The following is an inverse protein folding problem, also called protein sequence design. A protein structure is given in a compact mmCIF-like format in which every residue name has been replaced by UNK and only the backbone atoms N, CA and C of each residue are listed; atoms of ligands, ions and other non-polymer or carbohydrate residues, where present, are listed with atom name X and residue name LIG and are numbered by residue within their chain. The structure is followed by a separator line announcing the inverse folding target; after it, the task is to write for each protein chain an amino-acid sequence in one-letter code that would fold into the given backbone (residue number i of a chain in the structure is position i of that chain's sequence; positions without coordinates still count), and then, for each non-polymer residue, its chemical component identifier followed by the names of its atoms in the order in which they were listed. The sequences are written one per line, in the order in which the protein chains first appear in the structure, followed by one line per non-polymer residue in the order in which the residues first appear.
data_IF_717409440415
#
_entry.id   IF_717409440415
#
_cell.length_a   1.000
_cell.length_b   1.000
_cell.length_c   1.000
_cell.angle_alpha   90.00
_cell.angle_beta   90.00
_cell.angle_gamma   90.00
#
_symmetry.space_group_name_H-M   'P 1'
#
loop_
_entity.id
_entity.type
_entity.pdbx_description
1 polymer ?
#
# COMPACT_ATOMS: atom_id res chain seq x y z
N UNK A 1 -1.54 -7.61 -39.29
CA UNK A 1 -2.56 -7.54 -38.25
C UNK A 1 -1.82 -9.33 -37.19
N UNK A 2 -1.27 -9.16 -36.57
CA UNK A 2 -1.04 -10.70 -35.98
C UNK A 2 -1.85 -10.50 -34.48
N UNK A 3 -2.59 -11.80 -34.35
CA UNK A 3 -3.17 -11.66 -33.25
C UNK A 3 -2.68 -11.84 -31.49
N UNK A 4 -1.80 -12.97 -32.01
CA UNK A 4 -0.73 -13.14 -30.74
C UNK A 4 -0.30 -12.12 -29.77
N UNK A 5 -0.38 -10.68 -31.06
CA UNK A 5 0.31 -9.45 -29.99
C UNK A 5 -0.93 -8.84 -29.26
N UNK A 6 -1.84 -9.01 -29.06
CA UNK A 6 -3.28 -8.15 -29.19
C UNK A 6 -3.15 -8.28 -27.42
N UNK A 7 -2.69 -9.20 -26.73
CA UNK A 7 -2.79 -9.34 -25.18
C UNK A 7 -1.56 -9.59 -24.77
N UNK A 8 -1.60 -9.00 -23.54
CA UNK A 8 -0.18 -9.42 -22.49
C UNK A 8 -0.53 -9.42 -21.55
N UNK A 9 0.21 -10.18 -20.22
CA UNK A 9 -0.31 -9.91 -19.06
C UNK A 9 0.64 -8.65 -18.21
N UNK A 10 -0.51 -7.73 -18.45
CA UNK A 10 -0.06 -6.22 -17.52
C UNK A 10 0.28 -6.39 -15.94
N UNK A 11 1.73 -6.50 -16.26
CA UNK A 11 2.32 -5.88 -14.40
C UNK A 11 2.23 -4.33 -14.22
N UNK A 12 1.95 -3.55 -12.99
CA UNK A 12 2.03 -1.87 -13.24
C UNK A 12 3.57 -1.45 -13.14
N UNK A 13 4.47 -2.61 -12.79
CA UNK A 13 6.03 -1.79 -12.22
C UNK A 13 6.93 -2.16 -13.27
N UNK A 14 6.63 -3.51 -13.80
CA UNK A 14 7.61 -3.89 -14.30
C UNK A 14 6.94 -4.04 -16.04
N UNK A 15 6.09 -4.35 -16.52
CA UNK A 15 5.14 -4.66 -17.67
C UNK A 15 3.91 -3.83 -17.97
N UNK A 16 4.15 -2.46 -18.55
CA UNK A 16 2.92 -1.23 -18.41
C UNK A 16 2.87 -1.07 -19.66
N UNK A 17 2.42 -0.05 -20.11
CA UNK A 17 1.71 1.20 -21.50
C UNK A 17 3.67 1.65 -21.64
N UNK A 18 4.13 1.98 -20.55
CA UNK A 18 5.11 3.18 -20.85
C UNK A 18 6.73 2.12 -21.00
N UNK A 19 6.52 1.37 -19.86
CA UNK A 19 7.60 0.30 -20.41
C UNK A 19 7.80 -0.58 -21.32
N UNK A 20 6.29 -1.22 -21.94
CA UNK A 20 6.65 -1.89 -23.07
C UNK A 20 6.94 -0.92 -24.52
N UNK A 21 6.58 0.49 -23.94
CA UNK A 21 6.73 1.20 -25.66
C UNK A 21 8.43 1.65 -25.58
N UNK A 22 8.93 1.53 -24.24
CA UNK A 22 10.99 1.68 -23.85
C UNK A 22 11.12 0.82 -24.55
N UNK A 23 10.66 -0.86 -24.34
CA UNK A 23 11.85 -2.19 -24.87
C UNK A 23 11.41 -2.08 -25.98
N UNK A 24 10.00 -1.26 -27.07
CA UNK A 24 10.13 -1.74 -28.36
C UNK A 24 11.08 0.03 -28.82
N UNK A 25 11.24 1.14 -28.44
CA UNK A 25 12.06 1.89 -28.88
C UNK A 25 13.64 1.24 -28.63
N UNK A 26 14.26 0.38 -27.35
CA UNK A 26 15.28 -0.24 -27.32
C UNK A 26 15.46 -0.99 -28.52
N UNK A 27 14.75 -2.00 -28.38
CA UNK A 27 14.99 -2.70 -29.73
C UNK A 27 15.13 -2.47 -31.06
N UNK A 28 14.34 -0.59 -31.58
CA UNK A 28 14.70 -0.52 -33.11
C UNK A 28 16.07 0.38 -32.98
N UNK A 29 15.99 0.96 -31.84
CA UNK A 29 17.39 2.19 -31.91
C UNK A 29 18.86 2.10 -31.44
N UNK A 30 18.62 0.48 -31.00
CA UNK A 30 19.89 0.00 -29.46
C UNK A 30 19.76 0.44 -28.40
N UNK A 31 20.18 -0.23 -27.39
CA UNK A 31 20.12 0.02 -26.04
C UNK A 31 20.80 1.56 -25.51
N UNK A 32 22.28 1.40 -26.13
CA UNK A 32 22.83 2.36 -25.88
C UNK A 32 22.35 4.30 -25.97
N UNK A 33 21.27 4.23 -27.02
CA UNK A 33 20.64 5.23 -27.30
C UNK A 33 19.75 6.42 -26.41
N UNK A 34 19.13 5.15 -26.20
CA UNK A 34 18.23 5.37 -24.92
C UNK A 34 18.69 5.40 -23.02
N UNK A 35 19.91 4.45 -22.94
CA UNK A 35 20.50 5.04 -21.86
C UNK A 35 21.59 5.86 -21.30
N UNK A 36 21.97 6.71 -22.48
CA UNK A 36 22.76 7.69 -22.23
C UNK A 36 22.97 8.88 -20.87
N UNK A 37 21.92 8.57 -20.42
CA UNK A 37 21.58 9.65 -19.16
C UNK A 37 21.04 8.92 -17.73
N UNK A 38 21.67 7.76 -17.82
CA UNK A 38 22.10 6.95 -16.47
C UNK A 38 22.98 7.70 -15.27
N UNK A 39 23.52 8.56 -15.36
CA UNK A 39 24.13 8.89 -14.25
C UNK A 39 23.44 10.00 -13.56
N UNK A 40 22.48 10.28 -13.35
CA UNK A 40 21.48 10.88 -12.09
C UNK A 40 20.32 10.53 -11.54
N UNK A 41 20.37 9.56 -11.55
CA UNK A 41 19.43 8.81 -10.77
C UNK A 41 18.99 8.88 -9.25
N UNK A 42 17.87 9.61 -9.12
CA UNK A 42 18.01 9.01 -7.58
C UNK A 42 17.55 7.98 -7.01
N UNK A 43 18.31 7.33 -6.12
CA UNK A 43 17.51 6.50 -5.31
C UNK A 43 15.96 6.63 -4.71
N UNK A 44 15.18 6.73 -5.39
CA UNK A 44 13.74 6.63 -4.94
C UNK A 44 13.19 5.10 -5.58
N UNK A 45 12.21 4.73 -4.61
CA UNK A 45 11.49 3.49 -4.92
C UNK A 45 10.56 3.94 -5.63
N UNK A 46 9.54 2.63 -6.20
CA UNK A 46 8.41 3.09 -7.08
C UNK A 46 7.16 3.65 -6.22
N UNK A 47 7.09 3.21 -4.64
CA UNK A 47 6.22 3.68 -4.33
C UNK A 47 6.66 5.46 -3.98
N UNK A 48 7.74 5.81 -3.73
CA UNK A 48 7.49 7.46 -3.44
C UNK A 48 7.97 7.77 -4.93
N UNK A 49 7.95 6.99 -6.43
CA UNK A 49 7.65 7.53 -7.28
C UNK A 49 6.41 7.97 -7.29
N UNK A 50 5.29 7.20 -6.86
CA UNK A 50 3.62 6.41 -7.40
C UNK A 50 3.11 7.87 -6.91
N UNK A 51 3.43 8.65 -4.91
CA UNK A 51 3.74 9.61 -4.49
C UNK A 51 3.48 10.83 -5.01
N UNK A 52 4.18 11.18 -5.74
CA UNK A 52 4.12 12.46 -6.12
C UNK A 52 2.55 12.75 -7.26
N UNK A 53 2.41 11.53 -7.66
CA UNK A 53 0.73 12.00 -8.26
C UNK A 53 -0.25 11.41 -7.37
N UNK A 54 -0.15 11.10 -6.04
CA UNK A 54 -1.55 10.92 -5.03
C UNK A 54 -1.49 12.03 -4.30
N UNK A 55 -0.28 12.99 -3.81
CA UNK A 55 -0.32 14.22 -3.11
C UNK A 55 -1.61 15.15 -3.20
N UNK A 56 -2.41 14.77 -3.52
CA UNK A 56 -4.00 15.77 -3.92
C UNK A 56 -5.12 14.52 -3.75
N UNK A 57 -4.57 12.96 -4.02
CA UNK A 57 -5.97 12.24 -3.48
C UNK A 57 -5.42 11.41 -2.43
N UNK A 58 -5.65 11.67 -1.18
CA UNK A 58 -5.09 10.90 0.00
C UNK A 58 -5.73 9.46 0.44
N UNK A 59 -6.91 9.22 0.17
CA UNK A 59 -7.61 8.27 -0.08
C UNK A 59 -7.22 7.33 -0.86
N UNK A 60 -6.88 7.45 -2.50
CA UNK A 60 -6.00 6.89 -3.05
C UNK A 60 -4.60 6.39 -2.43
N UNK A 61 -4.21 7.17 -2.39
CA UNK A 61 -2.88 7.21 -1.37
C UNK A 61 -2.50 6.20 -0.58
N UNK A 62 -3.56 6.03 0.27
CA UNK A 62 -3.77 5.48 1.52
C UNK A 62 -3.98 3.64 1.04
N UNK A 63 -4.94 3.88 0.06
CA UNK A 63 -5.64 2.46 -0.43
C UNK A 63 -4.60 1.44 -1.71
N UNK A 64 -3.87 2.39 -2.26
CA UNK A 64 -2.70 1.94 -2.73
C UNK A 64 -1.54 1.27 -1.70
N UNK A 65 -1.10 2.33 -1.05
CA UNK A 65 -0.08 2.25 0.26
C UNK A 65 -0.22 1.06 0.74
N UNK A 66 -2.06 0.05 1.08
CA UNK A 66 -2.09 -1.02 2.11
C UNK A 66 -2.35 -2.15 0.72
N UNK A 67 -2.55 -1.85 -0.20
CA UNK A 67 -2.29 -3.27 -1.06
C UNK A 67 -1.04 -3.12 -2.02
N UNK A 68 -0.10 -2.44 -1.96
CA UNK A 68 1.33 -2.68 -2.32
C UNK A 68 1.99 -3.74 -1.13
N UNK A 69 3.45 -4.06 -1.86
CA UNK A 69 4.28 -5.09 -1.06
C UNK A 69 5.39 -4.65 -1.16
N UNK A 70 6.48 -4.99 -0.33
CA UNK A 70 7.53 -4.94 -0.73
C UNK A 70 7.87 -4.75 -1.93
N UNK A 71 7.72 -5.36 -2.89
CA UNK A 71 8.63 -4.66 -4.33
C UNK A 71 8.50 -3.58 -4.82
N UNK A 72 7.65 -2.57 -3.85
CA UNK A 72 6.98 -1.13 -4.37
C UNK A 72 8.11 -0.35 -3.61
N UNK A 73 8.82 -0.59 -2.77
CA UNK A 73 10.23 -0.11 -1.73
C UNK A 73 11.36 -0.42 -1.75
N UNK A 74 11.49 -1.01 -3.21
CA UNK A 74 12.29 -1.46 -3.71
C UNK A 74 13.46 0.07 -4.61
N UNK A 75 13.90 0.06 -4.33
CA UNK A 75 15.02 1.30 -5.02
C UNK A 75 14.72 0.82 -6.84
N UNK A 76 13.80 1.87 -7.73
CA UNK A 76 13.58 1.96 -9.40
C UNK A 76 15.04 2.70 -9.61
N UNK A 77 15.56 1.73 -10.81
CA UNK A 77 16.67 2.21 -11.52
C UNK A 77 16.53 3.32 -12.48
N UNK A 78 17.15 3.67 -12.98
CA UNK A 78 17.18 4.52 -14.15
C UNK A 78 15.75 4.00 -15.51
N UNK A 79 16.26 2.87 -15.55
CA UNK A 79 15.21 2.17 -16.41
C UNK A 79 13.69 1.54 -16.31
N UNK A 80 13.79 1.29 -14.50
CA UNK A 80 12.14 0.85 -13.96
C UNK A 80 11.46 2.51 -14.14
N UNK A 81 12.24 3.18 -13.59
CA UNK A 81 11.51 4.70 -13.37
C UNK A 81 10.67 5.23 -14.58
N UNK A 82 11.16 4.81 -15.86
CA UNK A 82 10.33 4.64 -17.19
C UNK A 82 9.18 3.67 -16.99
N UNK A 83 8.79 3.28 -16.14
CA UNK A 83 7.68 2.87 -15.76
C UNK A 83 6.25 3.64 -15.87
N UNK A 84 7.02 5.12 -15.19
CA UNK A 84 5.78 6.18 -15.46
C UNK A 84 6.48 6.59 -17.07
N UNK A 85 4.82 7.18 -17.63
CA UNK A 85 5.54 7.58 -18.65
C UNK A 85 5.76 9.29 -18.85
N UNK A 86 6.10 9.98 -17.91
CA UNK A 86 6.62 11.32 -18.32
C UNK A 86 8.49 10.84 -17.80
N UNK A 87 8.91 9.90 -16.87
CA UNK A 87 10.25 9.13 -17.35
C UNK A 87 10.74 8.82 -18.72
N UNK A 88 9.75 8.21 -19.10
CA UNK A 88 9.88 7.71 -20.47
C UNK A 88 9.61 8.91 -21.52
N UNK A 89 8.81 9.98 -21.24
CA UNK A 89 9.09 10.99 -22.29
C UNK A 89 10.09 11.53 -22.21
N UNK A 90 10.68 12.27 -21.01
CA UNK A 90 11.69 12.70 -20.72
C UNK A 90 13.70 12.21 -21.11
N UNK A 91 13.23 11.11 -21.02
CA UNK A 91 13.94 10.56 -21.51
C UNK A 91 14.50 10.09 -23.01
N UNK A 92 13.32 9.89 -23.94
CA UNK A 92 13.27 9.82 -25.26
C UNK A 92 13.74 11.09 -25.72
N UNK A 93 12.68 12.38 -25.20
CA UNK A 93 13.32 13.87 -25.70
C UNK A 93 14.86 14.26 -25.44
N UNK A 94 15.41 13.74 -24.97
CA UNK A 94 16.89 13.62 -24.65
C UNK A 94 18.38 12.77 -24.96
N UNK A 95 17.19 11.92 -25.73
CA UNK A 95 17.98 10.46 -26.58
C UNK A 95 18.51 10.42 -27.67
N UNK A 96 19.17 10.57 -28.28
CA UNK A 96 20.26 10.56 -29.58
C UNK A 96 20.68 9.00 -30.22
N UNK A 97 20.62 8.74 -31.81
CA UNK A 97 21.60 7.96 -32.09
C UNK A 97 22.68 8.90 -32.72
N UNK A 98 23.44 7.91 -33.61
CA UNK A 98 24.74 8.62 -33.41
C UNK A 98 25.35 9.78 -34.58
N UNK A 99 24.06 10.03 -35.40
CA UNK A 99 24.20 11.63 -36.05
C UNK A 99 23.06 12.12 -35.11
N UNK A 100 22.18 12.24 -34.38
CA UNK A 100 20.63 12.42 -34.72
C UNK A 100 19.88 12.19 -33.56
N UNK A 101 18.83 13.03 -33.10
CA UNK A 101 17.92 13.03 -32.02
C UNK A 101 17.06 12.16 -32.04
N UNK A 102 16.51 11.03 -31.53
CA UNK A 102 15.32 10.53 -31.90
C UNK A 102 14.20 11.40 -32.03
N UNK A 103 13.82 12.20 -30.99
CA UNK A 103 12.56 13.12 -30.66
C UNK A 103 13.06 14.55 -31.85
N UNK A 104 12.60 14.87 -32.80
CA UNK A 104 12.84 15.71 -34.00
C UNK A 104 12.04 17.05 -33.47
N UNK A 105 11.03 17.51 -33.04
CA UNK A 105 10.20 18.27 -32.24
C UNK A 105 9.67 18.17 -30.89
N UNK A 106 10.19 19.15 -29.67
CA UNK A 106 9.67 18.90 -28.49
C UNK A 106 7.85 18.96 -28.86
N UNK A 107 7.38 17.89 -28.00
CA UNK A 107 5.78 17.96 -27.52
C UNK A 107 5.30 19.73 -26.82
N UNK A 108 4.28 19.73 -27.87
CA UNK A 108 4.19 21.16 -26.87
C UNK A 108 2.55 20.51 -26.58
N UNK A 109 2.53 21.22 -25.53
CA UNK A 109 1.65 21.66 -24.29
C UNK A 109 0.20 21.99 -25.02
N UNK A 110 -0.90 21.33 -25.23
CA UNK A 110 -2.05 21.54 -25.57
C UNK A 110 -3.01 21.61 -24.77
N UNK A 111 -2.73 21.18 -23.18
CA UNK A 111 -3.78 21.22 -22.76
C UNK A 111 -3.08 20.89 -20.72
N UNK A 112 -2.63 22.01 -20.09
CA UNK A 112 -2.02 21.93 -18.82
C UNK A 112 -3.20 21.60 -17.67
N UNK A 113 -3.55 20.33 -16.94
CA UNK A 113 -4.23 20.00 -16.05
C UNK A 113 -3.67 20.95 -15.05
N UNK A 114 -4.29 22.02 -14.25
CA UNK A 114 -3.76 22.38 -13.26
C UNK A 114 -4.12 21.90 -12.25
N UNK A 115 -2.76 21.57 -11.35
CA UNK A 115 -2.45 20.53 -9.77
C UNK A 115 -3.37 21.72 -9.29
N UNK A 116 -4.45 21.07 -8.32
CA UNK A 116 -4.84 21.64 -7.04
C UNK A 116 -4.01 21.87 -6.28
N UNK A 117 -3.60 23.38 -6.58
CA UNK A 117 -2.57 24.10 -5.08
C UNK A 117 -3.68 24.02 -3.78
N UNK A 118 -5.04 23.81 -3.87
CA UNK A 118 -5.33 23.85 -3.11
C UNK A 118 -5.44 23.23 -1.58
N UNK A 119 -4.67 23.93 -0.27
CA UNK A 119 -5.36 23.17 0.85
C UNK A 119 -6.03 21.97 1.13
N UNK A 120 -5.64 20.86 0.98
CA UNK A 120 -6.96 19.58 1.10
C UNK A 120 -6.80 19.73 2.95
N UNK A 121 -8.81 19.62 2.96
CA UNK A 121 -9.04 19.84 4.36
C UNK A 121 -8.66 18.52 5.12
N UNK A 122 -8.24 19.01 6.21
CA UNK A 122 -8.04 17.67 7.46
C UNK A 122 -8.94 16.48 7.54
N UNK A 123 -10.54 16.45 7.07
CA UNK A 123 -11.06 15.18 7.41
C UNK A 123 -11.13 14.92 6.17
N UNK A 124 -10.42 15.32 5.09
CA UNK A 124 -10.71 14.16 3.84
C UNK A 124 -9.02 13.33 4.13
N UNK A 125 -8.42 13.62 4.73
CA UNK A 125 -7.18 12.89 4.65
C UNK A 125 -7.56 11.58 5.97
N UNK A 126 -6.75 10.66 5.78
CA UNK A 126 -7.38 9.13 6.20
C UNK A 126 -7.24 9.31 7.88
N UNK A 127 -5.29 10.27 7.69
CA UNK A 127 -4.75 10.03 9.41
C UNK A 127 -6.14 10.80 10.09
N UNK A 128 -6.98 11.16 9.20
CA UNK A 128 -8.07 11.74 10.68
C UNK A 128 -8.77 10.87 10.80
N UNK A 129 -9.60 10.13 10.63
CA UNK A 129 -10.60 8.88 10.53
C UNK A 129 -9.94 7.86 10.99
N UNK A 130 -8.71 7.62 11.01
CA UNK A 130 -7.81 6.83 11.64
C UNK A 130 -7.60 7.18 13.37
N UNK A 131 -7.52 8.29 13.44
CA UNK A 131 -7.10 9.08 14.66
C UNK A 131 -8.71 8.96 15.46
N UNK A 132 -10.03 10.07 14.79
CA UNK A 132 -10.65 9.59 15.21
C UNK A 132 -11.16 8.30 15.73
N UNK A 133 -11.31 7.05 14.99
CA UNK A 133 -11.62 5.43 15.19
C UNK A 133 -10.50 5.46 16.25
N UNK A 134 -9.25 5.57 16.57
CA UNK A 134 -8.36 5.47 17.79
C UNK A 134 -9.16 6.48 19.04
N UNK A 135 -9.74 7.49 18.98
CA UNK A 135 -10.06 8.22 20.16
C UNK A 135 -11.66 7.57 20.43
N UNK A 136 -12.64 6.55 19.54
CA UNK A 136 -13.62 6.14 19.76
C UNK A 136 -13.20 5.23 20.44
N UNK A 137 -11.87 4.39 19.97
CA UNK A 137 -11.39 2.79 20.96
C UNK A 137 -11.09 3.18 22.20
N UNK A 138 -10.62 4.46 22.38
CA UNK A 138 -10.37 4.92 23.86
C UNK A 138 -11.41 4.97 24.30
N UNK A 139 -12.10 5.95 24.05
CA UNK A 139 -13.60 5.89 25.11
C UNK A 139 -14.10 5.05 25.28
N UNK A 140 -14.47 3.76 24.51
CA UNK A 140 -15.29 2.60 24.22
C UNK A 140 -14.65 1.69 25.45
N UNK A 141 -13.36 1.83 25.70
CA UNK A 141 -12.46 1.05 26.36
C UNK A 141 -12.86 1.43 27.73
N UNK A 142 -12.37 2.76 27.74
CA UNK A 142 -12.65 3.68 29.30
C UNK A 142 -13.64 3.94 29.72
N UNK A 143 -14.81 4.24 28.81
CA UNK A 143 -15.98 4.88 29.18
C UNK A 143 -17.22 3.81 29.34
N UNK A 144 -16.56 2.85 28.50
CA UNK A 144 -18.18 2.20 27.71
C UNK A 144 -18.97 0.83 28.44
N UNK A 145 -19.88 1.46 29.05
CA UNK A 145 -21.19 0.92 29.84
C UNK A 145 -22.08 -0.35 29.53
N UNK A 146 -21.69 -0.29 27.85
CA UNK A 146 -22.38 -1.76 27.12
C UNK A 146 -21.63 -2.34 26.75
N UNK A 147 -20.60 -3.65 27.44
CA UNK A 147 -19.58 -4.24 26.88
C UNK A 147 -19.90 -5.48 25.79
N UNK A 148 -21.21 -5.51 25.75
CA UNK A 148 -21.92 -6.34 24.60
C UNK A 148 -21.90 -5.42 23.42
N UNK A 149 -21.94 -4.98 23.37
CA UNK A 149 -22.13 -3.71 21.92
C UNK A 149 -20.28 -3.27 21.39
N UNK A 150 -19.41 -2.95 22.66
CA UNK A 150 -18.29 -3.29 22.25
C UNK A 150 -17.49 -4.68 21.58
N UNK A 151 -18.09 -5.64 21.97
CA UNK A 151 -17.92 -6.88 21.64
C UNK A 151 -18.09 -6.77 20.14
N UNK A 152 -19.05 -6.40 19.77
CA UNK A 152 -19.78 -6.69 18.35
C UNK A 152 -19.02 -5.53 17.46
N UNK A 153 -18.93 -4.50 18.10
CA UNK A 153 -17.85 -3.37 17.47
C UNK A 153 -16.09 -4.40 17.08
N UNK A 154 -15.48 -5.38 17.92
CA UNK A 154 -14.22 -6.02 18.27
C UNK A 154 -14.50 -7.17 17.03
N UNK A 155 -15.30 -7.79 16.86
CA UNK A 155 -15.62 -8.72 15.97
C UNK A 155 -15.98 -8.25 14.78
N UNK A 156 -16.73 -7.07 14.03
CA UNK A 156 -16.67 -6.38 13.33
C UNK A 156 -15.02 -5.99 12.69
N UNK A 157 -14.52 -4.99 13.93
CA UNK A 157 -13.04 -4.84 12.83
C UNK A 157 -11.98 -5.92 12.59
N UNK A 158 -12.12 -6.94 13.40
CA UNK A 158 -10.88 -7.59 13.29
C UNK A 158 -11.57 -9.01 12.25
N UNK A 159 -12.79 -9.07 12.18
CA UNK A 159 -13.21 -9.60 10.56
C UNK A 159 -13.26 -8.42 9.21
N UNK A 160 -12.99 -7.65 9.10
CA UNK A 160 -12.40 -6.44 8.37
C UNK A 160 -11.21 -6.84 8.12
N UNK A 161 -10.36 -6.90 9.75
CA UNK A 161 -8.43 -7.17 9.57
C UNK A 161 -8.69 -8.50 8.56
N UNK A 162 -8.97 -9.45 8.91
CA UNK A 162 -9.14 -10.76 8.11
C UNK A 162 -9.64 -10.99 6.36
N UNK A 163 -10.84 -9.93 6.67
CA UNK A 163 -10.93 -10.06 4.82
C UNK A 163 -10.03 -8.88 3.75
N UNK A 164 -9.14 -8.16 4.58
CA UNK A 164 -8.43 -7.01 4.06
C UNK A 164 -7.05 -8.35 3.96
N UNK A 165 -6.81 -9.50 5.15
CA UNK A 165 -6.07 -9.93 4.61
C UNK A 165 -5.84 -11.66 4.19
N UNK A 166 -7.30 -11.54 3.50
CA UNK A 166 -7.50 -12.49 2.60
C UNK A 166 -7.35 -11.88 1.38
N UNK A 167 -7.52 -11.01 1.20
CA UNK A 167 -7.31 -9.84 -0.30
C UNK A 167 -6.06 -10.00 -0.52
N UNK A 168 -4.94 -9.58 0.31
CA UNK A 168 -3.87 -9.24 0.08
C UNK A 168 -3.07 -10.91 0.03
N UNK A 169 -3.88 -11.79 0.90
CA UNK A 169 -3.20 -13.19 0.14
C UNK A 169 -3.67 -14.01 -0.81
N UNK A 170 -4.63 -13.59 -1.61
CA UNK A 170 -5.28 -13.60 -2.64
C UNK A 170 -4.60 -12.70 -3.56
N UNK A 171 -3.69 -12.10 -3.37
CA UNK A 171 -3.19 -11.00 -4.33
C UNK A 171 -2.10 -11.48 -4.95
N UNK A 172 -1.47 -12.24 -3.75
CA UNK A 172 0.21 -12.61 -3.75
C UNK A 172 0.24 -14.18 -4.78
N UNK A 173 -1.11 -15.05 -3.93
CA UNK A 173 -1.06 -16.77 -4.13
C UNK A 173 -2.13 -16.82 -5.64
N UNK A 174 -2.64 -15.83 -5.42
CA UNK A 174 -3.66 -16.07 -6.63
C UNK A 174 -3.81 -15.14 -7.78
N UNK A 175 -3.20 -13.98 -7.86
CA UNK A 175 -2.97 -13.31 -8.84
C UNK A 175 -1.52 -12.92 -9.75
N UNK A 176 -0.77 -12.77 -10.38
CA UNK A 176 0.28 -11.81 -10.93
C UNK A 176 0.92 -10.44 -11.20
N UNK A 177 0.16 -10.42 -10.31
CA UNK A 177 0.62 -8.54 -9.51
C UNK A 177 1.89 -9.04 -8.55
N UNK A 178 2.92 -8.92 -9.24
CA UNK A 178 4.44 -8.72 -8.20
C UNK A 178 4.03 -7.70 -7.64
N UNK A 179 3.94 -6.55 -7.76
CA UNK A 179 3.53 -5.00 -6.73
C UNK A 179 2.90 -5.46 -5.51
N UNK A 180 2.15 -6.91 -5.33
CA UNK A 180 1.60 -7.01 -4.35
C UNK A 180 1.80 -7.81 -3.90
N UNK A 181 3.21 -8.56 -3.76
CA UNK A 181 4.10 -9.51 -2.75
C UNK A 181 4.83 -9.21 -1.69
N UNK A 182 4.90 -10.27 -1.27
CA UNK A 182 5.33 -9.76 0.37
C UNK A 182 4.80 -8.90 0.68
N UNK A 183 3.51 -8.71 1.08
CA UNK A 183 2.60 -6.98 1.50
C UNK A 183 2.51 -7.55 3.19
N UNK A 184 3.50 -6.53 3.60
CA UNK A 184 4.09 -7.17 5.05
C UNK A 184 2.56 -6.13 6.05
N UNK A 185 1.86 -5.31 5.79
CA UNK A 185 0.47 -5.28 5.86
C UNK A 185 -0.21 -6.86 6.89
N UNK A 186 -0.01 -7.46 6.00
CA UNK A 186 -0.27 -9.10 6.67
C UNK A 186 -0.27 -8.94 7.77
N UNK A 187 1.06 -8.72 8.68
CA UNK A 187 1.40 -8.85 9.80
C UNK A 187 0.04 -8.41 10.93
N UNK A 188 -0.64 -7.32 10.53
CA UNK A 188 -1.65 -6.67 11.13
C UNK A 188 -2.93 -7.04 10.89
N UNK A 189 -2.61 -7.15 9.22
CA UNK A 189 -3.70 -7.99 8.35
C UNK A 189 -4.23 -9.21 8.54
N UNK A 190 -4.68 -9.99 9.24
CA UNK A 190 -4.25 -11.47 8.96
C UNK A 190 -5.37 -11.99 8.62
N UNK A 191 -5.87 -13.25 7.36
CA UNK A 191 -6.84 -13.94 7.33
C UNK A 191 -7.54 -15.00 8.14
N UNK A 192 -6.74 -15.21 8.97
CA UNK A 192 -7.22 -15.87 10.41
C UNK A 192 -8.04 -14.77 11.12
N UNK A 193 -8.02 -13.53 11.20
CA UNK A 193 -8.85 -12.74 11.84
C UNK A 193 -10.00 -13.05 11.70
N UNK A 194 -10.35 -13.23 10.38
CA UNK A 194 -11.99 -13.85 10.10
C UNK A 194 -12.51 -15.01 11.19
N UNK A 195 -11.64 -16.15 11.73
CA UNK A 195 -11.94 -17.18 12.00
C UNK A 195 -12.07 -16.56 13.56
N UNK A 196 -10.85 -16.12 14.18
CA UNK A 196 -10.59 -16.46 15.07
C UNK A 196 -11.72 -14.94 16.42
N UNK A 197 -12.07 -13.69 15.20
CA UNK A 197 -13.11 -12.41 15.58
C UNK A 197 -14.44 -13.23 15.91
N UNK A 198 -14.98 -14.24 15.56
CA UNK A 198 -15.93 -14.66 15.77
C UNK A 198 -15.95 -15.63 17.22
N UNK A 199 -14.89 -16.06 18.43
CA UNK A 199 -14.77 -16.64 19.53
C UNK A 199 -14.85 -14.63 20.50
N UNK A 200 -14.65 -13.41 19.68
CA UNK A 200 -14.86 -12.40 20.48
C UNK A 200 -16.14 -12.09 21.16
N UNK A 201 -17.10 -12.47 19.83
CA UNK A 201 -18.55 -12.71 20.74
C UNK A 201 -18.61 -12.99 22.18
N UNK A 202 -17.54 -14.17 22.74
CA UNK A 202 -17.95 -14.63 24.34
C UNK A 202 -17.51 -13.78 25.19
N UNK A 203 -18.14 -13.96 26.25
CA UNK A 203 -18.09 -12.65 27.23
C UNK A 203 -16.33 -13.43 27.75
N UNK A 204 -15.95 -14.88 27.99
CA UNK A 204 -14.48 -15.04 28.60
C UNK A 204 -14.01 -15.98 27.37
N UNK A 205 -12.83 -15.31 27.04
CA UNK A 205 -12.34 -15.76 25.86
C UNK A 205 -11.57 -17.58 26.39
N UNK A 206 -11.32 -18.31 25.54
CA UNK A 206 -10.26 -19.57 26.06
C UNK A 206 -8.97 -19.01 25.74
N UNK A 207 -8.17 -20.10 26.42
CA UNK A 207 -6.71 -19.36 26.37
C UNK A 207 -6.21 -19.54 24.99
N UNK A 208 -6.37 -20.63 23.97
CA UNK A 208 -5.68 -20.47 22.68
C UNK A 208 -6.24 -19.08 21.80
N UNK A 209 -7.28 -18.55 22.05
CA UNK A 209 -8.04 -16.97 21.86
C UNK A 209 -7.40 -16.29 22.33
N UNK A 210 -6.77 -16.20 23.70
CA UNK A 210 -5.93 -14.93 24.43
C UNK A 210 -4.79 -15.36 23.59
N UNK A 211 -4.35 -16.20 23.77
CA UNK A 211 -2.57 -16.59 22.82
C UNK A 211 -2.45 -16.10 21.51
N UNK A 212 -3.46 -16.24 20.91
CA UNK A 212 -3.85 -16.15 19.42
C UNK A 212 -3.87 -14.22 19.30
N UNK A 213 -4.80 -13.46 19.92
CA UNK A 213 -4.98 -12.08 19.89
C UNK A 213 -3.98 -11.70 20.49
N UNK A 214 -2.79 -11.95 21.52
CA UNK A 214 -1.69 -11.74 21.89
C UNK A 214 0.11 -11.63 20.90
N UNK A 215 -0.79 -12.64 20.29
CA UNK A 215 0.90 -12.62 18.88
C UNK A 215 0.41 -12.14 18.14
N UNK A 216 -1.14 -11.62 17.32
CA UNK A 216 -1.11 -10.47 16.52
C UNK A 216 -0.91 -8.94 17.57
N UNK A 217 -1.29 -9.05 18.88
CA UNK A 217 -0.85 -7.89 19.66
C UNK A 217 0.56 -7.39 19.52
N UNK A 218 1.48 -8.88 19.67
CA UNK A 218 2.75 -8.34 19.76
C UNK A 218 3.57 -8.27 18.30
N UNK A 219 2.66 -8.75 16.92
CA UNK A 219 3.10 -7.92 15.70
C UNK A 219 2.52 -7.21 15.51
N UNK A 220 1.14 -6.51 15.97
CA UNK A 220 1.34 -4.92 15.68
C UNK A 220 2.14 -4.06 16.54
N UNK A 221 2.61 -4.62 17.62
CA UNK A 221 3.64 -3.80 18.51
C UNK A 221 5.11 -3.67 17.65
N UNK A 222 5.41 -4.42 16.88
CA UNK A 222 6.75 -4.50 16.35
C UNK A 222 6.50 -3.76 15.13
N UNK A 223 5.28 -3.42 14.30
CA UNK A 223 5.13 -2.90 13.14
C UNK A 223 5.16 -1.27 13.77
N UNK A 224 4.48 -1.17 14.96
CA UNK A 224 4.33 0.17 15.50
C UNK A 224 6.15 0.92 15.71
N UNK A 225 6.49 -0.25 16.81
CA UNK A 225 7.83 0.22 16.94
C UNK A 225 8.88 0.05 16.11
N UNK A 226 8.92 -0.80 15.11
CA UNK A 226 10.02 -1.03 14.18
C UNK A 226 9.66 -1.08 12.93
N UNK A 227 8.61 -0.40 12.56
CA UNK A 227 8.15 -0.01 11.16
C UNK A 227 9.33 0.41 10.28
N UNK A 228 9.80 1.46 11.00
CA UNK A 228 10.84 2.08 10.15
C UNK A 228 11.70 1.25 9.67
N UNK A 229 12.37 -0.14 10.39
CA UNK A 229 13.26 -1.11 9.61
C UNK A 229 12.86 -2.17 8.75
N UNK A 230 11.82 -2.06 9.03
CA UNK A 230 10.39 -3.36 7.73
C UNK A 230 11.49 -2.84 6.11
N UNK A 231 11.07 -3.39 5.79
CA UNK A 231 11.63 -3.43 3.91
C UNK A 231 10.04 -3.13 3.07
N UNK A 232 9.12 -2.46 4.03
CA UNK A 232 8.29 -2.22 3.45
C UNK A 232 7.98 -1.21 4.27
N UNK A 233 7.57 0.16 3.56
CA UNK A 233 6.85 1.50 3.97
C UNK A 233 5.31 1.60 4.26
N UNK A 234 5.24 2.00 5.57
CA UNK A 234 3.95 1.46 6.06
C UNK A 234 3.06 3.17 6.01
N UNK A 235 2.12 3.73 5.64
CA UNK A 235 1.29 5.03 5.50
C UNK A 235 0.91 5.56 6.78
N UNK A 236 1.26 6.57 7.03
CA UNK A 236 1.43 7.35 8.15
C UNK A 236 0.02 6.98 9.18
N UNK A 237 -1.24 6.96 8.38
CA UNK A 237 -2.49 6.62 9.01
C UNK A 237 -2.85 4.79 9.38
N UNK A 238 -1.62 4.58 9.01
CA UNK A 238 -2.00 2.48 9.63
C UNK A 238 -1.41 3.25 11.15
N UNK A 239 -0.67 3.38 11.33
CA UNK A 239 -0.36 3.80 13.06
C UNK A 239 -1.59 3.88 13.80
N UNK A 240 -2.51 5.15 13.91
CA UNK A 240 -3.41 5.14 14.67
C UNK A 240 -4.15 3.25 14.70
N UNK A 241 -4.35 3.42 13.44
CA UNK A 241 -5.19 2.19 13.31
C UNK A 241 -4.89 1.23 13.59
N UNK A 242 -3.50 0.33 13.71
CA UNK A 242 -2.93 -0.29 14.39
C UNK A 242 -3.04 -0.36 15.68
N UNK A 243 -2.64 0.68 16.56
CA UNK A 243 -2.94 1.60 17.98
C UNK A 243 -4.36 0.73 17.90
N UNK A 244 -5.74 1.13 17.22
CA UNK A 244 -6.61 0.70 17.64
C UNK A 244 -6.90 -1.04 17.60
N UNK A 245 -6.50 -1.07 16.93
CA UNK A 245 -6.42 -3.02 16.55
C UNK A 245 -5.48 -3.25 17.87
N UNK A 246 -4.36 -2.58 18.69
CA UNK A 246 -3.66 -3.35 19.46
C UNK A 246 -4.51 -3.00 20.85
N UNK A 247 -4.87 -1.85 20.74
CA UNK A 247 -5.51 -1.33 22.11
C UNK A 247 -7.04 -2.56 22.26
N UNK A 248 -7.74 -2.93 21.37
CA UNK A 248 -9.11 -4.02 21.09
C UNK A 248 -8.43 -5.19 21.18
N UNK A 249 -6.93 -5.85 20.81
CA UNK A 249 -6.66 -7.08 21.15
C UNK A 249 -6.35 -6.85 22.55
N UNK A 250 -5.56 -6.27 23.38
CA UNK A 250 -4.91 -6.23 24.62
C UNK A 250 -6.09 -6.42 25.44
N UNK A 251 -7.73 -4.74 25.32
CA UNK A 251 -8.25 -5.48 26.10
C UNK A 251 -9.48 -6.52 26.50
N UNK A 252 -9.42 -6.95 25.17
CA UNK A 252 -10.22 -8.59 25.08
C UNK A 252 -9.34 -9.62 25.92
N UNK A 253 -7.96 -9.71 26.09
CA UNK A 253 -7.33 -10.63 26.66
C UNK A 253 -7.72 -10.31 28.38
N UNK A 254 -7.58 -8.74 28.95
CA UNK A 254 -7.01 -8.78 30.01
C UNK A 254 -8.96 -8.33 30.72
N UNK A 255 -9.87 -8.60 29.84
CA UNK A 255 -11.39 -8.31 30.33
C UNK A 255 -11.64 -9.53 31.68
N UNK A 256 -11.89 -9.15 32.59
CA UNK A 256 -11.73 -10.02 34.08
C UNK A 256 -12.95 -10.69 33.40
N UNK A 257 -13.48 -11.69 33.76
CA UNK A 257 -14.41 -12.77 33.90
C UNK A 257 -15.39 -12.11 34.51
N UNK A 258 -16.12 -11.35 33.85
CA UNK A 258 -17.43 -11.08 34.79
C UNK A 258 -18.08 -12.48 34.96
N UNK A 259 -18.00 -12.59 36.86
CA UNK A 259 -18.80 -14.02 37.21
C UNK A 259 -20.21 -13.73 37.28
N UNK A 260 -20.54 -14.79 35.80
CA UNK A 260 -21.65 -15.04 35.78
C UNK A 260 -22.79 -15.54 36.87
#
# INVERSE_FOLDING_TARGET
YRPEYRYYAYDFFFDNCSSRIRDIFEKLFSEEVISSQSNQVSEVSFRQLLDYYLTDKPWSDFGIDLILGQPSDEPADFRQQMFLPDYLKDNLENSKTTNRSIVLEKPKVIYAFPRSGEKIPLYSKPIFWTLLLFGMALLMTFNGKNQKWVRYVDVFLFVLSGLAGALFLFMWLGTEHQACYANWNMLWLFPGNIIMAWALRKPALSKEVKTYFGAIAGLIFICITCGWFLPQQFHIAFYPLMATFFLRAIWRILEPMSKA
#
